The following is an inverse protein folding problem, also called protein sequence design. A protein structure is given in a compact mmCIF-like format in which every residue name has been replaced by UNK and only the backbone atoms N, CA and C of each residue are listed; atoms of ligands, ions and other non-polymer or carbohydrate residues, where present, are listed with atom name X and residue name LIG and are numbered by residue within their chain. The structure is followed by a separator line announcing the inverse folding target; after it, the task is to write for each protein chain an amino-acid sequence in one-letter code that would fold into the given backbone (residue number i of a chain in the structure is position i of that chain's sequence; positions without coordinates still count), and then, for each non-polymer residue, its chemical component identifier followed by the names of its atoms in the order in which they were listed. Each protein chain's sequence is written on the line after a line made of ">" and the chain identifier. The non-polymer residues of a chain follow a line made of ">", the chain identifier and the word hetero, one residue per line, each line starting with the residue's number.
data_IF_748614848472
#
_entry.id   IF_748614848472
#
_cell.length_a   1.000
_cell.length_b   1.000
_cell.length_c   1.000
_cell.angle_alpha   90.00
_cell.angle_beta   90.00
_cell.angle_gamma   90.00
#
_symmetry.space_group_name_H-M   'P 1'
#
loop_
_entity.id
_entity.type
_entity.pdbx_description
1 polymer ?
#
# COMPACT_ATOMS: atom_id res chain seq x y z
N UNK A 1 13.46 -3.40 -4.46
CA UNK A 1 12.20 -2.90 -4.06
C UNK A 1 11.99 -3.38 -2.36
N UNK A 2 12.02 -2.60 -1.72
CA UNK A 2 11.71 -2.75 -0.18
C UNK A 2 10.77 -2.47 0.36
N UNK A 3 9.57 -1.77 0.22
CA UNK A 3 8.44 -1.38 0.78
C UNK A 3 7.02 -2.14 0.61
N UNK A 4 7.25 -2.63 -0.65
CA UNK A 4 5.84 -2.78 -1.28
C UNK A 4 4.75 -1.77 -1.99
N UNK A 5 3.41 -2.31 -2.19
CA UNK A 5 2.80 -1.32 -2.66
C UNK A 5 1.59 -2.00 -1.80
N UNK A 6 0.77 -0.41 -1.20
CA UNK A 6 -0.53 -0.47 -0.36
C UNK A 6 -1.61 0.14 -1.20
N UNK A 7 -2.97 -0.31 -1.38
CA UNK A 7 -3.67 0.32 -2.43
C UNK A 7 -4.78 0.69 -0.79
N UNK A 8 -5.09 1.62 -1.05
CA UNK A 8 -6.19 2.41 0.06
C UNK A 8 -7.07 3.08 -0.47
N UNK A 9 -8.29 2.96 0.56
CA UNK A 9 -9.72 4.11 -0.27
C UNK A 9 -10.25 3.07 -1.46
N UNK A 10 -11.26 3.83 -1.54
CA UNK A 10 -12.62 4.06 -3.22
C UNK A 10 -13.29 2.54 -3.00
N UNK A 11 -13.13 2.40 -3.93
CA UNK A 11 -14.33 1.51 -4.55
C UNK A 11 -13.94 -0.18 -4.95
N UNK A 12 -12.62 -0.65 -4.33
CA UNK A 12 -12.14 -1.86 -4.12
C UNK A 12 -12.32 -2.70 -3.49
N UNK A 13 -12.43 -2.17 -2.15
CA UNK A 13 -12.95 -2.72 -0.84
C UNK A 13 -14.48 -3.94 -1.27
N UNK A 14 -15.35 -3.48 -2.33
CA UNK A 14 -16.66 -3.66 -2.55
C UNK A 14 -16.17 -5.37 -3.86
N UNK A 15 -15.38 -5.20 -4.07
CA UNK A 15 -15.18 -6.03 -5.73
C UNK A 15 -14.03 -6.57 -4.79
N UNK A 16 -13.06 -7.02 -3.77
CA UNK A 16 -11.75 -7.37 -3.30
C UNK A 16 -11.64 -8.38 -4.17
N UNK A 17 -12.38 -9.57 -4.00
CA UNK A 17 -12.67 -10.91 -4.77
C UNK A 17 -11.76 -10.94 -6.05
N UNK A 18 -12.73 -10.09 -6.83
CA UNK A 18 -12.88 -9.79 -8.17
C UNK A 18 -11.08 -9.18 -8.18
N UNK A 19 -10.80 -8.47 -7.59
CA UNK A 19 -9.89 -7.19 -7.83
C UNK A 19 -8.71 -8.42 -7.90
N UNK A 20 -8.51 -9.12 -6.78
CA UNK A 20 -7.75 -10.28 -6.37
C UNK A 20 -7.56 -11.40 -7.79
N UNK A 21 -8.70 -11.65 -8.35
CA UNK A 21 -8.70 -12.54 -9.40
C UNK A 21 -8.08 -11.74 -10.60
N UNK A 22 -7.94 -10.81 -10.79
CA UNK A 22 -7.55 -9.66 -11.90
C UNK A 22 -6.12 -9.97 -12.85
N UNK A 23 -6.18 -9.06 -13.39
CA UNK A 23 -4.72 -9.43 -14.47
C UNK A 23 -3.33 -8.06 -13.46
N UNK A 24 -4.19 -7.76 -11.87
CA UNK A 24 -3.66 -5.94 -11.88
C UNK A 24 -2.40 -6.33 -11.84
N UNK A 25 -1.95 -7.99 -9.99
CA UNK A 25 -0.57 -7.69 -10.28
C UNK A 25 0.25 -8.66 -11.12
N UNK A 26 -0.59 -9.05 -12.31
CA UNK A 26 0.48 -9.35 -13.58
C UNK A 26 1.26 -8.11 -14.50
N UNK A 27 0.04 -6.64 -14.80
CA UNK A 27 -0.18 -5.75 -15.40
C UNK A 27 1.52 -4.69 -14.46
N UNK A 28 1.34 -5.18 -13.15
CA UNK A 28 1.90 -4.11 -12.69
C UNK A 28 3.22 -4.44 -12.67
N UNK A 29 3.76 -5.52 -12.62
CA UNK A 29 5.00 -6.54 -13.20
C UNK A 29 5.31 -6.28 -13.98
N UNK A 30 4.28 -6.23 -15.35
CA UNK A 30 4.50 -5.52 -17.08
C UNK A 30 5.10 -4.78 -17.28
N UNK A 31 6.78 -4.41 -17.08
CA UNK A 31 7.69 -2.96 -17.76
C UNK A 31 8.98 -3.47 -18.15
N UNK A 32 8.86 -4.44 -19.26
CA UNK A 32 10.10 -5.04 -19.84
C UNK A 32 11.14 -5.04 -19.18
N UNK A 33 12.41 -4.71 -19.14
CA UNK A 33 13.10 -5.31 -18.94
C UNK A 33 13.37 -4.93 -17.31
N UNK A 34 12.52 -3.74 -16.99
CA UNK A 34 12.14 -3.79 -14.98
C UNK A 34 11.31 -4.70 -14.48
N UNK A 35 10.91 -5.37 -15.23
CA UNK A 35 9.84 -6.45 -14.61
C UNK A 35 9.99 -7.54 -13.79
N UNK A 36 11.65 -8.05 -13.73
CA UNK A 36 12.57 -9.07 -12.80
C UNK A 36 12.44 -8.24 -11.59
N UNK A 37 12.38 -6.32 -11.30
CA UNK A 37 12.94 -5.46 -10.32
C UNK A 37 11.44 -5.75 -9.29
N UNK A 38 10.16 -5.73 -10.22
CA UNK A 38 9.46 -5.84 -9.87
C UNK A 38 7.85 -6.89 -9.12
N UNK A 39 8.96 -8.01 -9.88
CA UNK A 39 8.58 -9.51 -9.26
C UNK A 39 8.34 -9.66 -7.92
N UNK A 40 9.26 -9.16 -6.82
CA UNK A 40 9.02 -9.55 -5.66
C UNK A 40 8.20 -8.52 -4.91
N UNK A 41 7.17 -7.82 -5.65
CA UNK A 41 7.35 -6.82 -4.80
C UNK A 41 5.77 -7.15 -4.81
N UNK A 42 5.62 -7.30 -2.83
CA UNK A 42 4.37 -7.52 -2.49
C UNK A 42 3.16 -6.13 -2.62
N UNK A 43 1.86 -7.13 -2.90
CA UNK A 43 0.98 -5.86 -3.42
C UNK A 43 -0.50 -5.74 -1.99
N UNK A 44 -0.55 -4.81 -1.07
CA UNK A 44 -1.46 -5.33 -0.17
C UNK A 44 -2.65 -4.50 -0.58
N UNK A 45 -4.03 -4.91 -0.20
CA UNK A 45 -5.12 -4.04 0.06
C UNK A 45 -5.65 -3.72 1.50
N UNK A 46 -5.81 -2.35 1.81
CA UNK A 46 -5.69 -2.03 2.83
C UNK A 46 -7.39 -1.96 3.47
N UNK A 47 -7.86 -2.50 4.33
CA UNK A 47 -8.69 -3.00 4.73
C UNK A 47 -9.14 -2.19 5.94
N UNK A 48 -8.74 -1.58 6.16
CA UNK A 48 -8.74 -0.42 7.34
C UNK A 48 -9.97 0.24 7.36
N UNK A 49 -11.08 0.84 8.25
CA UNK A 49 -12.12 1.60 8.00
C UNK A 49 -11.97 2.74 7.79
N UNK A 50 -10.59 3.31 8.60
CA UNK A 50 -10.30 4.83 9.04
C UNK A 50 -8.67 5.22 8.34
N UNK A 51 -7.77 4.49 7.22
CA UNK A 51 -6.66 4.58 7.29
C UNK A 51 -5.74 6.01 6.92
N UNK A 52 -7.11 7.04 6.78
CA UNK A 52 -6.73 8.49 6.72
C UNK A 52 -6.67 9.07 8.25
N UNK A 53 -7.42 8.70 9.04
CA UNK A 53 -7.24 9.18 10.43
C UNK A 53 -6.49 8.46 11.15
N UNK A 54 -6.45 7.05 11.00
CA UNK A 54 -4.91 6.18 11.70
C UNK A 54 -3.92 6.98 11.35
N UNK A 55 -3.33 7.26 9.97
CA UNK A 55 -2.24 7.84 9.71
C UNK A 55 -2.03 9.51 10.25
N UNK A 56 -3.53 10.19 10.38
CA UNK A 56 -3.36 11.11 10.56
C UNK A 56 -2.82 11.51 12.40
N UNK A 57 -3.47 10.34 13.24
CA UNK A 57 -3.00 10.35 14.29
C UNK A 57 -1.71 10.26 14.68
N UNK A 58 -1.54 9.28 13.47
CA UNK A 58 0.50 8.57 13.90
C UNK A 58 1.04 9.94 13.10
N UNK A 59 1.28 10.74 12.41
CA UNK A 59 1.67 12.08 12.24
C UNK A 59 1.39 12.95 13.22
N UNK A 60 0.02 13.40 13.94
CA UNK A 60 0.29 14.45 14.86
C UNK A 60 0.78 14.13 15.88
N UNK A 61 1.16 12.47 16.63
CA UNK A 61 1.80 12.28 17.97
C UNK A 61 3.56 11.91 17.13
N UNK A 62 4.20 11.82 16.04
CA UNK A 62 5.60 11.65 15.77
C UNK A 62 5.88 13.54 15.49
N UNK A 63 5.20 14.31 15.53
CA UNK A 63 4.86 16.10 15.84
C UNK A 63 5.07 16.23 17.06
N UNK A 64 4.45 15.43 18.34
CA UNK A 64 4.45 15.56 19.68
C UNK A 64 5.42 15.24 20.05
N UNK A 65 6.18 13.83 19.79
CA UNK A 65 7.25 13.32 20.39
C UNK A 65 8.62 13.72 20.32
N UNK A 66 9.18 15.00 21.26
CA UNK A 66 10.70 15.67 21.04
C UNK A 66 11.63 14.89 20.43
N UNK A 67 12.29 15.85 19.37
CA UNK A 67 13.45 15.35 18.43
C UNK A 67 14.71 14.95 19.50
N UNK A 68 14.87 14.39 20.78
CA UNK A 68 15.07 14.15 21.35
C UNK A 68 15.79 12.76 22.28
N UNK A 69 15.45 11.42 21.13
CA UNK A 69 15.43 10.66 22.01
C UNK A 69 17.18 9.77 20.08
N UNK A 70 17.81 10.35 20.32
CA UNK A 70 18.97 10.24 19.75
C UNK A 70 20.45 10.59 19.83
#
# INVERSE_FOLDING_TARGET
>A
ARGGVYIVGGVIPRFSAFFQSSGFAKSLRSKGCMSHYLEGVPVWLVTAEYPGLEGAGVALQQMLEPADAA
#
